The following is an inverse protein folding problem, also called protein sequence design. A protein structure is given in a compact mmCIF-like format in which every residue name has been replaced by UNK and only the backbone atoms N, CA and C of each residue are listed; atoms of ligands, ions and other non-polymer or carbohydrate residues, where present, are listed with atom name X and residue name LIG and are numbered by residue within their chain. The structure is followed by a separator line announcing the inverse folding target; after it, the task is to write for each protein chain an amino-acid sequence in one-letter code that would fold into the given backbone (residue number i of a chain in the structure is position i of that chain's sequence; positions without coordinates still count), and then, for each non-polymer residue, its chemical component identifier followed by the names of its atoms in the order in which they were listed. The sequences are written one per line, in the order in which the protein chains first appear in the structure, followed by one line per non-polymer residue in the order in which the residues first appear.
data_IF_024978574956
#
_entry.id   IF_024978574956
#
_cell.length_a   1.000
_cell.length_b   1.000
_cell.length_c   1.000
_cell.angle_alpha   90.00
_cell.angle_beta   90.00
_cell.angle_gamma   90.00
#
_symmetry.space_group_name_H-M   'P 1'
#
loop_
_entity.id
_entity.type
_entity.pdbx_description
1 polymer ?
#
# COMPACT_ATOMS: atom_id res chain seq x y z
N UNK A 1 18.50 6.26 15.29
CA UNK A 1 17.83 4.71 15.73
C UNK A 1 18.24 3.93 14.36
N UNK A 2 19.36 2.73 14.39
CA UNK A 2 19.63 2.15 13.07
C UNK A 2 19.29 0.84 12.66
N UNK A 3 19.07 1.16 11.26
CA UNK A 3 17.76 -0.02 10.91
C UNK A 3 17.91 -1.35 11.44
N UNK A 4 16.82 -1.75 12.14
CA UNK A 4 17.01 -3.03 13.38
C UNK A 4 16.37 -4.31 12.20
N UNK A 5 16.35 -3.82 10.81
CA UNK A 5 15.24 -4.94 9.78
C UNK A 5 16.49 -5.67 9.13
N UNK A 6 16.70 -6.95 9.17
CA UNK A 6 17.65 -7.32 8.21
C UNK A 6 16.95 -9.00 7.24
N UNK A 7 16.95 -8.50 6.31
CA UNK A 7 16.11 -9.84 4.99
C UNK A 7 16.97 -11.11 5.45
N UNK A 8 15.48 -11.84 5.89
CA UNK A 8 15.90 -13.30 5.42
C UNK A 8 15.10 -14.30 5.24
N UNK A 9 15.89 -15.48 3.97
CA UNK A 9 14.85 -16.52 3.44
C UNK A 9 13.26 -15.08 3.20
N UNK A 10 13.35 -14.38 2.74
CA UNK A 10 12.27 -12.98 2.09
C UNK A 10 11.90 -12.95 3.47
N UNK A 11 11.81 -12.91 4.39
CA UNK A 11 11.33 -12.67 5.71
C UNK A 11 12.31 -11.67 6.36
N UNK A 12 11.40 -10.36 6.90
CA UNK A 12 12.14 -9.01 7.46
C UNK A 12 12.40 -10.16 9.19
N UNK A 13 13.65 -9.68 9.51
CA UNK A 13 14.01 -10.46 10.87
C UNK A 13 14.83 -9.34 11.09
N UNK A 14 15.16 -9.60 12.65
CA UNK A 14 15.88 -8.80 13.55
C UNK A 14 16.53 -9.75 14.57
N UNK A 15 17.84 -9.45 14.75
CA UNK A 15 18.54 -10.19 15.88
C UNK A 15 18.76 -9.53 16.92
N UNK A 16 18.64 -10.80 17.99
CA UNK A 16 19.12 -10.31 19.64
C UNK A 16 20.17 -9.03 19.55
N UNK A 17 21.09 -9.29 18.88
CA UNK A 17 22.38 -8.10 19.26
C UNK A 17 21.79 -6.70 18.72
N UNK A 18 21.50 -6.86 17.81
CA UNK A 18 20.70 -4.86 17.14
C UNK A 18 19.37 -4.73 17.87
N UNK A 19 18.65 -5.79 18.43
CA UNK A 19 18.19 -4.95 19.65
C UNK A 19 18.80 -4.41 20.86
N UNK A 20 19.44 -5.08 21.54
CA UNK A 20 20.37 -4.67 22.70
C UNK A 20 21.28 -3.05 22.29
N UNK A 21 21.53 -3.43 20.91
CA UNK A 21 22.44 -2.08 20.58
C UNK A 21 21.00 -0.70 20.61
N UNK A 22 20.34 -0.78 19.58
CA UNK A 22 19.02 -0.54 19.48
C UNK A 22 18.07 0.74 20.84
N UNK A 23 18.20 -0.48 21.65
CA UNK A 23 17.63 -0.12 22.56
C UNK A 23 18.48 0.06 24.15
N UNK A 24 20.10 0.19 24.02
CA UNK A 24 20.99 0.57 25.20
C UNK A 24 21.00 -0.67 26.31
N UNK A 25 20.33 -1.51 25.99
CA UNK A 25 20.33 -2.82 26.73
C UNK A 25 21.58 -3.95 27.00
N UNK A 26 22.15 -4.61 27.68
CA UNK A 26 23.15 -5.66 27.42
C UNK A 26 22.49 -6.90 26.82
N UNK A 27 23.21 -7.63 25.70
CA UNK A 27 22.73 -8.38 25.34
C UNK A 27 22.64 -9.80 26.26
N UNK A 28 23.03 -10.13 27.25
CA UNK A 28 22.85 -11.60 28.07
C UNK A 28 21.12 -10.56 28.39
N UNK A 29 20.82 -9.30 29.24
CA UNK A 29 19.58 -9.63 29.59
C UNK A 29 18.42 -10.00 28.28
N UNK A 30 18.74 -9.23 27.20
CA UNK A 30 17.99 -9.72 26.03
C UNK A 30 17.78 -11.29 25.54
N UNK A 31 18.68 -11.71 25.60
CA UNK A 31 18.89 -13.34 25.63
C UNK A 31 17.93 -13.89 27.31
N UNK A 32 17.89 -13.20 28.43
CA UNK A 32 17.14 -13.47 29.48
C UNK A 32 15.42 -13.59 29.49
N UNK A 33 15.02 -12.64 28.72
CA UNK A 33 13.79 -11.92 28.82
C UNK A 33 13.30 -12.95 27.05
N UNK A 34 14.00 -12.92 26.31
CA UNK A 34 13.35 -14.03 25.30
C UNK A 34 13.40 -15.62 25.77
N UNK A 35 14.40 -16.22 26.44
CA UNK A 35 14.06 -17.23 27.23
C UNK A 35 13.21 -17.54 28.54
N UNK A 36 12.70 -16.25 28.89
CA UNK A 36 11.29 -16.02 29.90
C UNK A 36 10.33 -16.19 29.02
N UNK A 37 9.80 -15.45 27.63
CA UNK A 37 9.20 -15.54 26.97
C UNK A 37 9.16 -17.05 26.49
N UNK A 38 10.07 -17.79 25.80
CA UNK A 38 9.76 -18.99 25.49
C UNK A 38 9.34 -20.33 26.55
N UNK A 39 9.50 -20.24 27.68
CA UNK A 39 8.83 -20.53 29.13
C UNK A 39 7.36 -19.94 28.75
N UNK A 40 6.74 -19.66 28.90
CA UNK A 40 5.22 -18.95 29.14
C UNK A 40 4.19 -19.85 28.44
N UNK A 41 3.85 -20.84 29.45
CA UNK A 41 2.92 -22.24 29.31
C UNK A 41 1.21 -21.56 28.57
N UNK A 42 0.77 -22.66 27.88
CA UNK A 42 -0.35 -22.54 27.26
C UNK A 42 -0.77 -23.22 25.64
N UNK A 43 -1.88 -23.64 25.49
CA UNK A 43 -1.84 -24.74 24.25
C UNK A 43 -1.46 -23.69 22.83
N UNK A 44 -1.46 -22.40 22.82
CA UNK A 44 -1.10 -21.27 22.19
C UNK A 44 -0.33 -20.48 21.59
N UNK A 45 1.13 -20.62 22.70
CA UNK A 45 1.97 -19.59 23.48
C UNK A 45 3.16 -20.54 22.55
N UNK A 46 3.73 -21.65 23.13
CA UNK A 46 4.42 -21.90 22.73
C UNK A 46 5.39 -22.67 21.13
N UNK A 47 3.55 -23.05 20.33
CA UNK A 47 3.95 -22.63 18.67
C UNK A 47 4.39 -21.50 18.10
N UNK A 48 3.44 -20.55 18.99
CA UNK A 48 3.60 -19.05 18.85
C UNK A 48 5.11 -18.64 18.86
N UNK A 49 5.71 -18.79 20.08
CA UNK A 49 7.25 -18.59 20.33
C UNK A 49 8.06 -19.07 19.35
N UNK A 50 7.63 -20.28 18.69
CA UNK A 50 9.18 -21.13 18.19
C UNK A 50 8.81 -20.48 16.73
N UNK A 51 7.69 -20.17 16.13
CA UNK A 51 7.39 -19.18 14.91
C UNK A 51 8.26 -18.13 15.44
N UNK A 52 8.24 -17.24 16.41
CA UNK A 52 9.02 -15.82 16.92
C UNK A 52 10.09 -15.75 16.59
N UNK A 53 10.93 -16.67 17.32
CA UNK A 53 12.27 -16.75 17.68
C UNK A 53 12.88 -17.95 17.13
N UNK A 54 14.50 -17.99 16.39
CA UNK A 54 15.02 -19.46 16.01
C UNK A 54 16.34 -18.70 16.37
N UNK A 55 16.78 -19.71 17.28
CA UNK A 55 18.32 -19.79 17.99
C UNK A 55 19.27 -19.46 16.90
N UNK A 56 20.05 -18.78 16.88
CA UNK A 56 21.42 -19.01 16.25
C UNK A 56 23.14 -18.82 16.96
N UNK A 57 24.06 -18.36 16.78
CA UNK A 57 25.16 -18.44 17.11
C UNK A 57 25.60 -16.78 16.06
N UNK A 58 26.79 -16.38 17.20
CA UNK A 58 27.62 -15.69 16.42
C UNK A 58 29.00 -16.09 16.69
N UNK A 59 30.11 -15.25 16.19
CA UNK A 59 31.34 -15.16 16.60
C UNK A 59 31.87 -14.00 17.28
N UNK A 60 32.08 -13.83 18.63
CA UNK A 60 32.33 -11.91 19.15
C UNK A 60 33.98 -11.81 18.46
N UNK A 61 34.25 -11.06 18.85
CA UNK A 61 35.79 -10.07 18.61
C UNK A 61 37.35 -11.23 19.06
N UNK A 62 36.83 -12.30 20.08
CA UNK A 62 37.79 -13.59 20.35
C UNK A 62 37.71 -14.35 19.67
N UNK A 63 36.63 -14.47 18.91
CA UNK A 63 36.51 -15.97 18.09
C UNK A 63 35.54 -16.60 18.65
N UNK A 64 35.19 -16.63 19.90
CA UNK A 64 34.76 -17.31 20.88
C UNK A 64 32.54 -17.31 20.53
N UNK A 65 32.08 -18.56 19.60
CA UNK A 65 30.74 -18.65 19.52
C UNK A 65 29.87 -18.66 20.95
N UNK A 66 29.09 -17.17 20.56
CA UNK A 66 27.83 -16.97 21.42
C UNK A 66 26.13 -17.22 21.40
N UNK A 67 25.59 -17.22 22.11
CA UNK A 67 24.55 -17.10 21.48
C UNK A 67 23.83 -16.21 21.39
N UNK A 68 22.50 -16.14 20.02
CA UNK A 68 21.44 -14.92 19.85
C UNK A 68 20.13 -15.91 19.39
N UNK A 69 19.51 -14.88 19.13
CA UNK A 69 18.08 -15.22 18.18
C UNK A 69 17.78 -14.42 17.35
N UNK A 70 17.71 -14.79 15.95
CA UNK A 70 16.39 -14.44 15.00
C UNK A 70 15.62 -13.92 15.18
N UNK A 71 14.96 -12.81 15.35
CA UNK A 71 13.32 -12.74 15.70
C UNK A 71 12.44 -12.33 14.35
N UNK A 72 11.34 -12.54 14.46
CA UNK A 72 10.23 -11.75 13.38
C UNK A 72 9.86 -10.68 14.18
N UNK A 73 9.08 -9.96 13.35
CA UNK A 73 8.23 -8.64 13.24
C UNK A 73 7.34 -8.63 14.69
N UNK A 74 6.55 -10.14 14.92
CA UNK A 74 5.82 -10.21 16.31
C UNK A 74 6.78 -10.84 17.28
N UNK A 75 7.44 -11.85 17.42
CA UNK A 75 8.55 -12.05 18.15
C UNK A 75 8.85 -10.35 18.86
N UNK A 76 9.69 -9.70 18.07
CA UNK A 76 10.39 -8.48 18.03
C UNK A 76 9.27 -7.36 18.69
N UNK A 77 7.87 -7.51 18.67
CA UNK A 77 6.53 -6.38 18.96
C UNK A 77 6.91 -6.88 20.51
N UNK A 78 6.30 -8.31 20.53
CA UNK A 78 6.52 -8.66 22.34
C UNK A 78 7.44 -8.54 23.09
N UNK A 79 8.48 -8.43 22.52
CA UNK A 79 9.85 -8.44 23.15
C UNK A 79 10.04 -6.79 23.90
N UNK A 80 9.45 -6.09 22.83
CA UNK A 80 9.56 -4.68 23.28
C UNK A 80 8.66 -4.18 23.88
N UNK A 81 7.50 -4.94 23.89
CA UNK A 81 6.15 -4.27 24.70
C UNK A 81 6.65 -4.78 26.17
N UNK A 82 7.49 -5.55 26.50
CA UNK A 82 8.10 -5.64 27.71
C UNK A 82 8.89 -4.74 28.13
N UNK A 83 9.59 -4.31 27.04
CA UNK A 83 10.97 -2.85 27.64
C UNK A 83 10.43 -1.80 28.32
N UNK A 84 11.44 -1.47 29.21
CA UNK A 84 11.33 -0.26 30.29
C UNK A 84 12.55 1.11 29.53
N UNK A 85 11.94 2.30 29.56
CA UNK A 85 12.68 3.40 29.29
C UNK A 85 12.47 4.51 27.89
N UNK A 86 13.25 5.18 27.84
CA UNK A 86 12.67 6.91 26.69
C UNK A 86 12.60 6.03 25.29
N UNK A 87 13.89 4.73 24.92
CA UNK A 87 13.73 5.10 23.58
C UNK A 87 12.59 3.49 23.00
N UNK A 88 12.15 2.87 24.28
CA UNK A 88 10.86 1.81 24.41
C UNK A 88 10.26 2.25 23.90
N UNK A 89 9.81 3.73 24.89
CA UNK A 89 8.68 4.43 25.10
C UNK A 89 8.34 5.00 23.68
N UNK A 90 8.99 5.53 23.23
CA UNK A 90 9.11 6.44 21.99
C UNK A 90 8.83 5.35 20.82
N UNK A 91 9.54 4.10 20.74
CA UNK A 91 9.10 3.08 19.50
C UNK A 91 7.63 2.96 20.09
N UNK A 92 7.30 2.50 21.15
CA UNK A 92 6.06 2.37 21.53
C UNK A 92 5.01 3.33 21.01
N UNK A 93 5.02 4.66 20.94
CA UNK A 93 4.26 5.10 20.61
C UNK A 93 4.27 5.36 19.33
N UNK A 94 5.30 5.30 18.31
CA UNK A 94 5.76 5.07 17.13
C UNK A 94 4.51 3.99 16.91
N UNK A 95 4.57 2.68 17.22
CA UNK A 95 3.72 1.60 16.90
C UNK A 95 2.21 1.96 17.27
N UNK A 96 1.79 2.40 18.20
CA UNK A 96 0.24 3.18 18.58
C UNK A 96 -0.14 3.59 17.67
N UNK A 97 0.67 4.89 16.96
CA UNK A 97 0.35 5.69 16.23
C UNK A 97 -0.07 5.01 14.47
N UNK A 98 1.36 4.31 14.27
CA UNK A 98 0.97 3.49 13.03
C UNK A 98 -0.13 2.22 13.26
N UNK A 99 -0.54 1.71 14.57
CA UNK A 99 -1.95 1.02 14.38
C UNK A 99 -3.16 1.71 14.11
N UNK A 100 -3.33 3.04 15.09
CA UNK A 100 -4.43 4.03 15.12
C UNK A 100 -4.77 4.39 13.68
N UNK A 101 -3.49 4.77 12.66
CA UNK A 101 -3.81 5.19 11.40
C UNK A 101 -4.30 3.96 10.73
N UNK A 102 -3.51 2.67 10.77
CA UNK A 102 -4.30 1.54 9.84
C UNK A 102 -6.12 1.34 10.79
N UNK A 103 -6.50 1.35 11.86
CA UNK A 103 -7.71 1.40 12.05
C UNK A 103 -8.55 2.57 11.56
N UNK A 104 -8.04 3.92 11.78
CA UNK A 104 -8.86 4.79 10.71
C UNK A 104 -9.12 4.73 9.18
N UNK A 105 -7.99 3.84 8.43
CA UNK A 105 -8.29 3.99 7.02
C UNK A 105 -9.34 2.52 7.14
N UNK A 106 -8.95 1.36 7.80
CA UNK A 106 -10.40 0.62 8.00
C UNK A 106 -11.54 0.98 8.11
N UNK A 107 -12.38 1.74 9.20
CA UNK A 107 -13.20 2.25 9.75
C UNK A 107 -13.76 3.59 8.25
N UNK A 108 -12.97 4.15 7.99
CA UNK A 108 -13.14 5.00 6.96
C UNK A 108 -13.73 3.96 5.33
N UNK A 109 -13.16 2.71 5.01
CA UNK A 109 -13.45 1.94 4.13
C UNK A 109 -14.50 1.20 4.55
N UNK A 110 -15.30 1.37 5.83
CA UNK A 110 -16.23 0.44 5.78
C UNK A 110 -17.57 1.27 5.78
N UNK A 111 -17.14 2.37 5.84
CA UNK A 111 -18.68 3.79 5.67
C UNK A 111 -19.46 3.31 4.58
N UNK A 112 -20.60 3.10 4.36
CA UNK A 112 -21.74 3.11 3.24
C UNK A 112 -21.14 4.08 2.23
N UNK A 113 -20.98 5.07 2.66
CA UNK A 113 -20.58 6.10 1.37
C UNK A 113 -19.46 5.62 0.85
N UNK A 114 -18.62 5.26 1.75
CA UNK A 114 -17.04 4.85 0.59
C UNK A 114 -17.55 3.66 -0.27
N UNK A 115 -18.85 2.48 0.23
CA UNK A 115 -19.09 1.60 -0.24
C UNK A 115 -19.44 1.51 -1.71
N UNK A 116 -20.80 2.53 -1.57
CA UNK A 116 -21.15 3.47 -2.50
C UNK A 116 -20.24 3.74 -3.30
N UNK A 117 -19.69 4.42 -3.27
CA UNK A 117 -18.38 5.27 -3.86
C UNK A 117 -17.84 4.33 -4.52
N UNK A 118 -17.41 3.18 -4.07
CA UNK A 118 -16.37 1.64 -4.72
C UNK A 118 -17.17 1.25 -5.61
N UNK A 119 -18.45 1.21 -5.37
CA UNK A 119 -19.54 0.23 -6.81
C UNK A 119 -20.08 1.04 -7.52
N UNK A 120 -20.05 2.59 -7.35
CA UNK A 120 -20.10 3.50 -8.61
C UNK A 120 -18.96 3.59 -9.45
N UNK A 121 -18.29 3.68 -8.88
CA UNK A 121 -16.55 3.50 -9.40
C UNK A 121 -16.32 2.61 -10.30
N UNK A 122 -16.60 1.26 -10.16
CA UNK A 122 -16.11 0.12 -10.49
C UNK A 122 -17.18 0.00 -11.63
N UNK A 123 -19.14 0.52 -11.67
CA UNK A 123 -19.93 0.54 -12.29
C UNK A 123 -19.01 1.79 -13.42
N UNK A 124 -18.68 2.96 -13.26
CA UNK A 124 -18.36 3.87 -14.12
C UNK A 124 -16.75 3.40 -14.93
N UNK A 125 -15.85 2.63 -14.29
CA UNK A 125 -14.89 2.42 -15.01
C UNK A 125 -15.52 1.38 -16.13
N UNK A 126 -16.23 0.48 -15.89
CA UNK A 126 -16.67 -1.01 -17.01
C UNK A 126 -17.71 0.37 -17.94
N UNK A 127 -18.55 1.01 -17.44
CA UNK A 127 -18.70 1.90 -19.26
C UNK A 127 -17.75 2.45 -19.59
N UNK A 128 -16.88 3.35 -19.42
CA UNK A 128 -15.65 3.76 -19.48
C UNK A 128 -15.22 3.06 -20.82
N UNK A 129 -14.73 1.67 -19.84
CA UNK A 129 -13.80 1.02 -20.93
C UNK A 129 -14.56 0.08 -22.22
N UNK A 130 -16.03 0.05 -21.82
CA UNK A 130 -16.63 -0.15 -23.06
C UNK A 130 -17.09 0.61 -24.48
N UNK A 131 -17.02 2.10 -23.57
CA UNK A 131 -16.70 3.00 -24.42
C UNK A 131 -15.33 3.16 -25.46
N UNK A 132 -14.57 3.02 -24.75
CA UNK A 132 -13.16 2.85 -24.79
C UNK A 132 -13.33 1.79 -26.12
N UNK A 133 -13.31 0.72 -25.56
CA UNK A 133 -13.65 -0.39 -26.63
C UNK A 133 -14.23 -0.45 -27.84
N UNK A 134 -15.34 0.49 -27.84
CA UNK A 134 -16.53 0.99 -29.28
C UNK A 134 -15.36 2.10 -29.99
N UNK A 135 -14.53 2.79 -29.42
CA UNK A 135 -13.81 3.86 -30.05
C UNK A 135 -12.67 3.52 -30.84
N UNK A 136 -12.24 1.94 -30.34
CA UNK A 136 -11.14 1.70 -30.63
C UNK A 136 -11.27 0.49 -31.73
N UNK A 137 -12.56 0.09 -32.07
CA UNK A 137 -13.46 -0.36 -33.75
C UNK A 137 -12.79 0.50 -34.37
N UNK A 138 -14.14 1.65 -33.71
CA UNK A 138 -14.25 2.91 -35.22
C UNK A 138 -12.83 3.43 -35.31
N UNK A 139 -11.58 3.94 -34.23
CA UNK A 139 -10.39 4.24 -34.91
C UNK A 139 -9.81 3.48 -35.89
N UNK A 140 -9.89 2.06 -35.46
CA UNK A 140 -9.47 1.18 -37.04
C UNK A 140 -10.43 1.40 -38.22
N UNK A 141 -11.89 1.47 -38.29
CA UNK A 141 -12.20 1.40 -39.43
C UNK A 141 -11.43 3.05 -40.12
N UNK A 142 -11.41 4.09 -39.01
CA UNK A 142 -10.38 5.44 -39.64
C UNK A 142 -9.14 5.16 -39.74
N UNK A 143 -8.91 3.80 -39.89
CA UNK A 143 -7.45 3.40 -40.42
C UNK A 143 -6.39 3.83 -39.26
N UNK A 144 -6.60 3.67 -37.91
CA UNK A 144 -5.53 4.32 -37.15
C UNK A 144 -4.33 2.73 -36.96
N UNK A 145 -3.52 3.21 -37.04
CA UNK A 145 -2.06 2.13 -37.07
C UNK A 145 -1.98 1.41 -35.61
N UNK A 146 -2.44 2.07 -34.39
CA UNK A 146 -2.17 1.30 -33.14
C UNK A 146 -3.57 1.93 -32.00
N UNK A 147 -4.70 1.68 -32.99
CA UNK A 147 -5.84 1.69 -31.67
C UNK A 147 -5.90 1.18 -30.13
N UNK A 148 -5.07 0.32 -29.82
CA UNK A 148 -5.09 -0.35 -28.73
C UNK A 148 -4.83 0.86 -27.60
N UNK A 149 -3.50 1.45 -28.15
CA UNK A 149 -3.22 2.63 -27.60
C UNK A 149 -4.24 3.92 -26.64
N UNK A 150 -5.66 3.52 -26.96
CA UNK A 150 -6.43 4.47 -26.14
C UNK A 150 -6.79 4.05 -25.01
N UNK A 151 -6.59 3.12 -24.59
CA UNK A 151 -6.83 2.48 -22.57
C UNK A 151 -5.82 3.32 -22.35
N UNK A 152 -4.48 3.27 -22.79
CA UNK A 152 -3.72 3.86 -21.58
C UNK A 152 -4.11 5.22 -21.74
N UNK A 153 -4.05 5.87 -23.41
CA UNK A 153 -4.08 7.23 -23.37
C UNK A 153 -5.09 8.11 -22.35
N UNK A 154 -6.44 7.17 -22.27
CA UNK A 154 -7.61 7.73 -21.74
C UNK A 154 -7.12 7.30 -19.94
N UNK A 155 -6.79 6.26 -19.83
CA UNK A 155 -6.30 6.16 -17.92
C UNK A 155 -5.23 6.71 -17.82
N UNK A 156 -4.49 7.70 -18.47
CA UNK A 156 -3.36 8.64 -18.27
C UNK A 156 -4.06 9.73 -18.06
N UNK A 157 -4.85 10.18 -18.79
CA UNK A 157 -5.93 11.70 -18.71
C UNK A 157 -6.56 11.68 -17.88
N UNK A 158 -7.18 10.30 -17.17
CA UNK A 158 -7.44 10.58 -16.12
C UNK A 158 -7.46 10.47 -14.66
N UNK A 159 -5.88 10.06 -14.81
CA UNK A 159 -4.87 9.84 -13.94
C UNK A 159 -4.51 11.77 -13.68
N UNK A 160 -4.14 12.04 -15.10
CA UNK A 160 -3.58 13.43 -14.63
C UNK A 160 -4.83 14.62 -14.17
N UNK A 161 -5.90 14.27 -14.87
CA UNK A 161 -7.19 14.68 -14.26
C UNK A 161 -7.29 15.04 -13.31
N UNK A 162 -7.13 14.01 -12.32
CA UNK A 162 -7.33 13.63 -10.69
C UNK A 162 -5.78 14.40 -9.98
N UNK A 163 -4.79 14.23 -10.47
CA UNK A 163 -3.78 14.44 -10.10
C UNK A 163 -2.67 13.64 -9.00
N UNK A 164 -3.15 12.21 -9.55
CA UNK A 164 -2.34 10.72 -9.12
C UNK A 164 -1.51 10.15 -10.05
N UNK A 165 -0.53 9.47 -9.32
CA UNK A 165 0.04 8.67 -10.34
C UNK A 165 -0.92 7.28 -10.12
N UNK A 166 -1.70 6.72 -9.36
CA UNK A 166 -2.32 5.28 -9.13
C UNK A 166 -3.56 5.76 -8.78
N UNK A 167 -4.75 4.74 -9.06
CA UNK A 167 -5.95 4.93 -8.10
C UNK A 167 -5.66 4.54 -6.92
N UNK A 168 -4.89 3.81 -6.49
CA UNK A 168 -4.69 3.05 -5.22
C UNK A 168 -4.04 4.08 -4.00
N UNK A 169 -3.52 5.49 -4.73
CA UNK A 169 -2.69 5.96 -3.90
C UNK A 169 -3.72 7.23 -3.54
N UNK A 170 -5.07 7.20 -4.54
CA UNK A 170 -5.80 8.53 -4.39
C UNK A 170 -6.55 8.88 -3.29
N UNK A 171 -6.73 9.88 -2.46
CA UNK A 171 -7.53 10.93 -1.81
C UNK A 171 -8.65 10.56 -2.00
N UNK A 172 -10.08 9.82 -1.09
CA UNK A 172 -11.43 10.52 -1.24
C UNK A 172 -12.12 11.77 -2.65
N UNK A 173 -11.62 12.93 -2.16
CA UNK A 173 -11.96 14.09 -3.55
C UNK A 173 -11.31 13.06 -5.16
N UNK A 174 -9.82 13.15 -4.87
CA UNK A 174 -9.25 12.66 -6.54
C UNK A 174 -10.02 11.16 -6.28
N UNK A 175 -10.87 10.28 -5.54
CA UNK A 175 -11.42 8.77 -6.12
C UNK A 175 -12.57 9.60 -7.20
N UNK A 176 -12.91 10.92 -6.45
CA UNK A 176 -14.24 11.08 -6.89
C UNK A 176 -14.01 11.87 -8.41
N UNK A 177 -12.88 12.70 -8.29
CA UNK A 177 -12.44 13.10 -9.86
C UNK A 177 -12.64 12.20 -10.51
N UNK A 178 -11.66 11.29 -10.41
CA UNK A 178 -11.06 10.01 -11.44
C UNK A 178 -12.60 9.57 -12.23
N UNK A 179 -14.02 9.68 -11.09
CA UNK A 179 -15.18 8.76 -11.42
C UNK A 179 -15.76 9.65 -12.02
N UNK A 180 -15.86 11.34 -11.85
CA UNK A 180 -16.45 12.01 -13.09
C UNK A 180 -15.52 12.16 -14.27
N UNK A 181 -14.81 11.70 -14.50
CA UNK A 181 -13.61 12.10 -15.22
C UNK A 181 -13.89 10.91 -16.07
N UNK A 182 -13.78 9.55 -15.72
CA UNK A 182 -14.16 8.35 -16.51
C UNK A 182 -15.87 8.34 -17.18
N UNK A 183 -17.15 9.26 -16.64
CA UNK A 183 -18.32 9.34 -16.96
C UNK A 183 -18.41 10.29 -17.86
N UNK A 184 -17.33 11.01 -18.02
CA UNK A 184 -16.97 12.67 -18.95
C UNK A 184 -16.81 11.80 -20.61
N UNK A 185 -15.38 11.32 -20.11
CA UNK A 185 -14.60 10.07 -21.36
C UNK A 185 -16.06 9.35 -22.19
N UNK A 186 -16.72 8.91 -20.99
CA UNK A 186 -18.04 7.68 -21.78
C UNK A 186 -18.81 8.48 -22.20
N UNK A 187 -19.25 9.25 -21.46
CA UNK A 187 -20.33 10.67 -22.80
C UNK A 187 -19.68 10.81 -23.89
N UNK A 188 -18.33 11.55 -23.61
CA UNK A 188 -17.71 12.30 -24.67
C UNK A 188 -17.30 11.14 -25.94
N UNK A 189 -17.23 10.09 -25.74
CA UNK A 189 -16.92 8.96 -26.64
C UNK A 189 -17.86 8.89 -27.28
N UNK A 190 -18.83 8.49 -26.57
CA UNK A 190 -20.22 8.22 -27.35
C UNK A 190 -20.94 8.63 -28.33
N UNK A 191 -21.11 10.12 -27.95
CA UNK A 191 -21.52 11.07 -28.44
C UNK A 191 -20.66 11.60 -29.59
N UNK A 192 -19.18 11.43 -29.46
CA UNK A 192 -18.64 12.06 -30.60
C UNK A 192 -18.50 10.87 -31.60
N UNK A 193 -19.23 9.53 -31.56
CA UNK A 193 -19.35 7.97 -32.17
C UNK A 193 -20.22 8.31 -33.13
N UNK A 194 -21.41 8.96 -32.31
CA UNK A 194 -22.51 9.09 -32.76
C UNK A 194 -22.64 10.20 -33.86
N UNK A 195 -21.94 11.58 -33.90
CA UNK A 195 -21.37 12.93 -34.43
C UNK A 195 -20.77 12.47 -35.82
N UNK A 196 -20.18 10.95 -35.90
CA UNK A 196 -19.23 10.57 -37.06
C UNK A 196 -18.28 11.62 -36.91
N UNK A 197 -17.22 12.28 -35.53
CA UNK A 197 -15.82 12.76 -35.74
C UNK A 197 -14.78 11.78 -35.96
N UNK A 198 -13.99 12.32 -36.38
CA UNK A 198 -12.48 11.93 -36.67
C UNK A 198 -12.22 11.71 -34.79
N UNK A 199 -11.55 10.18 -34.62
CA UNK A 199 -11.49 10.27 -33.19
C UNK A 199 -10.47 10.72 -32.29
N UNK A 200 -9.36 11.25 -33.57
CA UNK A 200 -8.41 12.09 -32.73
C UNK A 200 -9.16 13.70 -32.13
N UNK A 201 -10.39 13.72 -32.53
CA UNK A 201 -11.16 15.19 -32.29
C UNK A 201 -11.78 14.58 -31.37
N UNK A 202 -12.54 13.61 -30.90
CA UNK A 202 -12.79 13.06 -29.76
C UNK A 202 -12.31 13.07 -28.94
N UNK A 203 -10.59 12.43 -29.12
CA UNK A 203 -10.06 12.85 -27.78
C UNK A 203 -9.71 14.34 -27.32
N UNK A 204 -9.68 15.51 -28.05
CA UNK A 204 -9.78 16.53 -27.87
C UNK A 204 -10.37 17.27 -26.93
N UNK A 205 -11.55 16.86 -27.39
CA UNK A 205 -12.78 17.47 -26.73
C UNK A 205 -12.79 16.49 -25.38
N UNK A 206 -12.56 15.69 -25.23
CA UNK A 206 -12.22 14.61 -23.74
C UNK A 206 -11.21 15.50 -22.76
N UNK A 207 -10.26 16.03 -23.61
CA UNK A 207 -9.41 16.74 -23.27
C UNK A 207 -9.57 17.91 -22.51
N UNK A 208 -10.28 18.76 -23.64
CA UNK A 208 -11.06 20.14 -23.26
C UNK A 208 -11.69 20.33 -21.92
N UNK A 209 -12.95 19.27 -22.43
CA UNK A 209 -14.18 18.87 -20.91
C UNK A 209 -13.34 18.49 -19.60
N UNK A 210 -12.24 17.83 -19.60
CA UNK A 210 -11.48 17.24 -18.13
C UNK A 210 -11.00 18.80 -17.89
N UNK A 211 -10.49 19.82 -18.41
CA UNK A 211 -9.66 20.89 -17.94
C UNK A 211 -10.39 21.50 -16.83
N UNK A 212 -11.88 21.99 -17.13
CA UNK A 212 -12.67 21.83 -15.28
C UNK A 212 -12.36 21.27 -14.42
N UNK A 213 -11.68 20.42 -14.51
CA UNK A 213 -11.65 19.20 -12.84
C UNK A 213 -9.90 19.18 -12.57
N UNK A 214 -9.34 20.03 -13.70
CA UNK A 214 -7.94 20.03 -13.17
C UNK A 214 -7.93 21.08 -11.61
N UNK A 215 -6.99 20.69 -10.60
CA UNK A 215 -6.68 21.31 -9.31
C UNK A 215 -7.87 20.95 -7.92
N UNK A 216 -8.38 20.00 -8.95
CA UNK A 216 -10.16 19.89 -7.39
C UNK A 216 -9.56 19.12 -6.53
N UNK A 217 -8.78 18.18 -6.51
CA UNK A 217 -8.10 17.39 -5.39
C UNK A 217 -6.56 17.71 -5.12
N UNK A 218 -6.14 18.92 -5.51
CA UNK A 218 -4.23 19.60 -5.26
C UNK A 218 -5.25 19.87 -3.56
#
# INVERSE_FOLDING_TARGET
MNEIICIRNETAVCDSLQVAQNFGKRHDNILREISALLKIEGSDSAQKWAQCFKESTYKDSTGKSNKMYYMNRDGFTFLVMGFTGQKANEWKWKYITAFNRMESIIREKQTPAWQESRQLGKKTRKKETDAIQRLVEYATAQGSSHPGRLYTNYTRLTNQTAGVSSREAATEIQLSVITVAESIIAQTIDSGIEENKPYKEIYQDCKKKLAVLQGVGE
#
